data_IF_656705658513
#
_entry.id   IF_656705658513
#
_cell.length_a   1.000
_cell.length_b   1.000
_cell.length_c   1.000
_cell.angle_alpha   90.00
_cell.angle_beta   90.00
_cell.angle_gamma   90.00
#
_symmetry.space_group_name_H-M   'P 1'
#
loop_
_entity.id
_entity.type
_entity.pdbx_description
1 polymer ?
#
# COMPACT_ATOMS: atom_id res chain seq x y z
N UNK A 1 14.54 8.63 -24.10
CA UNK A 1 14.54 8.36 -23.12
C UNK A 1 12.81 8.06 -22.81
N UNK A 2 12.43 7.10 -21.86
CA UNK A 2 11.73 7.00 -21.39
C UNK A 2 10.90 7.82 -20.26
N UNK A 3 9.43 7.99 -20.31
CA UNK A 3 8.96 9.37 -19.92
C UNK A 3 8.53 8.65 -18.46
N UNK A 4 9.12 8.83 -17.12
CA UNK A 4 9.07 8.80 -15.50
C UNK A 4 7.96 9.59 -15.32
N UNK A 5 7.46 10.50 -15.25
CA UNK A 5 6.20 11.02 -14.67
C UNK A 5 5.59 10.79 -13.85
N UNK A 6 4.67 9.82 -13.76
CA UNK A 6 4.20 8.52 -13.18
C UNK A 6 4.73 8.53 -11.63
N UNK A 7 6.03 8.47 -11.70
CA UNK A 7 6.46 7.86 -10.57
C UNK A 7 7.35 8.75 -9.69
N UNK A 8 6.72 10.34 -9.96
CA UNK A 8 7.73 11.49 -9.70
C UNK A 8 6.64 12.14 -9.04
N UNK A 9 6.43 11.45 -7.22
CA UNK A 9 5.57 12.48 -6.43
C UNK A 9 5.92 11.60 -5.25
N UNK A 10 5.03 11.84 -4.16
CA UNK A 10 4.66 11.20 -2.97
C UNK A 10 4.14 9.61 -3.51
N UNK A 11 5.04 8.95 -2.98
CA UNK A 11 4.60 6.97 -2.72
C UNK A 11 4.54 6.44 -1.63
N UNK A 12 3.55 6.57 -0.85
CA UNK A 12 3.93 5.81 0.36
C UNK A 12 4.11 4.73 0.64
N UNK A 13 4.95 3.75 1.10
CA UNK A 13 5.15 2.22 1.94
C UNK A 13 3.78 1.83 1.88
N UNK A 14 2.74 0.90 1.49
CA UNK A 14 1.75 1.20 1.85
C UNK A 14 1.21 -0.65 3.29
N UNK A 15 1.03 -0.37 4.48
CA UNK A 15 1.05 -0.77 5.70
C UNK A 15 0.01 -1.75 5.46
N UNK A 16 0.89 -3.04 5.76
CA UNK A 16 -0.64 -4.37 6.01
C UNK A 16 -1.64 -4.30 6.63
N UNK A 17 -2.89 -5.01 6.26
CA UNK A 17 -4.28 -4.33 6.69
C UNK A 17 -4.64 -5.73 7.38
N UNK A 18 -4.65 -6.30 8.89
CA UNK A 18 -5.03 -7.06 9.38
C UNK A 18 -6.58 -7.46 9.77
N UNK A 19 -7.04 -8.32 9.78
CA UNK A 19 -8.20 -8.38 10.55
C UNK A 19 -7.77 -8.97 11.94
N UNK A 20 -9.13 -8.96 13.03
CA UNK A 20 -8.67 -9.58 14.35
C UNK A 20 -8.53 -10.66 14.46
N UNK A 21 -7.74 -11.53 14.20
CA UNK A 21 -7.28 -12.87 13.92
C UNK A 21 -5.76 -13.08 13.35
N UNK A 22 -5.58 -11.52 12.57
CA UNK A 22 -4.12 -11.72 12.09
C UNK A 22 -4.36 -12.03 10.69
N UNK A 23 -5.40 -12.47 10.27
CA UNK A 23 -5.42 -12.51 9.23
C UNK A 23 -5.62 -11.47 8.16
N UNK A 24 -5.03 -10.89 6.60
CA UNK A 24 -5.52 -10.02 5.67
C UNK A 24 -6.61 -9.69 5.91
N UNK A 25 -6.91 -8.76 5.72
CA UNK A 25 -8.40 -7.95 5.49
C UNK A 25 -8.25 -7.19 4.54
N UNK A 26 -9.16 -7.93 3.31
CA UNK A 26 -9.60 -7.13 2.25
C UNK A 26 -10.38 -5.41 2.37
N UNK A 27 -11.45 -5.60 3.48
CA UNK A 27 -11.84 -4.80 3.65
C UNK A 27 -10.92 -3.58 4.05
N UNK A 28 -10.28 -3.84 4.95
CA UNK A 28 -9.31 -2.46 5.78
C UNK A 28 -8.33 -2.27 4.72
N UNK A 29 -7.61 -3.41 3.89
CA UNK A 29 -7.04 -3.02 2.61
C UNK A 29 -7.22 -2.07 1.70
N UNK A 30 -8.99 -1.79 1.23
CA UNK A 30 -9.15 -1.09 -0.03
C UNK A 30 -9.72 0.37 1.12
N UNK A 31 -10.18 -0.03 1.92
CA UNK A 31 -9.97 1.32 3.34
C UNK A 31 -8.88 2.37 3.35
N UNK A 32 -7.89 2.00 3.30
CA UNK A 32 -6.51 2.43 3.85
C UNK A 32 -6.49 3.14 2.18
N UNK A 33 -6.51 2.15 0.73
CA UNK A 33 -6.13 2.43 -0.18
C UNK A 33 -7.12 3.47 -0.15
N UNK A 34 -7.84 3.34 -0.58
CA UNK A 34 -9.48 4.62 -0.59
C UNK A 34 -9.07 6.13 0.17
N UNK A 35 -8.29 6.23 1.69
CA UNK A 35 -7.76 7.33 1.90
C UNK A 35 -6.86 7.79 1.34
N UNK A 36 -5.72 7.15 0.79
CA UNK A 36 -4.92 7.37 -0.03
C UNK A 36 -5.04 8.16 -1.03
N UNK A 37 -6.18 7.67 -1.64
CA UNK A 37 -6.50 8.32 -3.40
C UNK A 37 -7.02 9.73 -2.43
N UNK A 38 -7.98 9.85 -1.91
CA UNK A 38 -8.29 10.85 -1.06
C UNK A 38 -7.50 11.96 -0.59
N UNK A 39 -6.37 11.72 -0.23
CA UNK A 39 -5.23 12.20 -0.23
C UNK A 39 -4.17 12.73 -1.12
N UNK A 40 -4.78 11.89 -2.28
CA UNK A 40 -4.19 12.74 -3.50
C UNK A 40 -2.86 12.30 -3.63
N UNK A 41 -2.24 11.04 -2.82
CA UNK A 41 -0.71 10.66 -3.65
C UNK A 41 -0.95 10.35 -4.48
N UNK A 42 0.60 10.49 -5.59
CA UNK A 42 1.04 9.96 -6.58
C UNK A 42 0.94 8.53 -6.90
N UNK A 43 1.05 7.45 -5.72
CA UNK A 43 0.50 5.98 -5.51
C UNK A 43 1.29 5.04 -4.47
N UNK A 44 1.28 3.95 -4.66
CA UNK A 44 0.91 3.09 -3.55
C UNK A 44 2.46 2.20 -3.72
N UNK A 45 3.84 1.93 -3.00
CA UNK A 45 4.53 1.00 -2.80
C UNK A 45 4.06 -0.17 -2.40
N UNK A 46 3.65 -1.33 -2.30
CA UNK A 46 2.52 -2.23 -1.90
C UNK A 46 3.53 -3.33 -1.46
N UNK A 47 3.48 -4.20 -0.61
CA UNK A 47 4.33 -5.22 -0.19
C UNK A 47 6.06 -5.16 0.44
N UNK A 48 5.96 -3.64 0.50
CA UNK A 48 7.27 -3.62 0.87
C UNK A 48 7.57 -4.15 2.34
N UNK A 49 8.89 -3.67 2.84
CA UNK A 49 9.17 -4.21 4.78
C UNK A 49 8.53 -3.69 5.69
N UNK A 50 7.78 -2.21 5.07
CA UNK A 50 6.88 -1.17 5.79
C UNK A 50 5.73 -1.86 5.89
N UNK A 51 5.10 -2.32 4.43
CA UNK A 51 4.07 -3.58 4.52
C UNK A 51 4.73 -5.06 5.26
N UNK A 52 5.35 -5.17 5.89
CA UNK A 52 5.63 -6.72 6.64
C UNK A 52 5.53 -7.82 5.46
N UNK A 53 6.59 -7.34 4.42
CA UNK A 53 6.19 -8.75 3.42
C UNK A 53 7.52 -9.90 3.89
N UNK A 54 7.93 -9.81 4.95
CA UNK A 54 8.47 -10.66 5.57
C UNK A 54 8.11 -11.82 6.46
N UNK A 55 7.07 -11.26 7.12
CA UNK A 55 6.21 -12.17 7.67
C UNK A 55 4.71 -12.43 6.91
N UNK A 56 4.57 -12.73 5.56
CA UNK A 56 3.73 -12.52 5.00
C UNK A 56 4.03 -13.87 3.94
N UNK A 57 2.35 -14.74 3.77
CA UNK A 57 3.56 -16.16 2.41
C UNK A 57 2.62 -14.93 1.14
N UNK A 58 3.10 -16.21 0.28
CA UNK A 58 3.38 -15.81 -0.92
C UNK A 58 1.34 -16.27 -1.64
#
# INVERSE_FOLDING_TARGET
>A
MSDLKKYEGVIPAFYACYDDQGEISPERVRALVEYFIAKGVQGLYVNGSSGECIYQSV
#
